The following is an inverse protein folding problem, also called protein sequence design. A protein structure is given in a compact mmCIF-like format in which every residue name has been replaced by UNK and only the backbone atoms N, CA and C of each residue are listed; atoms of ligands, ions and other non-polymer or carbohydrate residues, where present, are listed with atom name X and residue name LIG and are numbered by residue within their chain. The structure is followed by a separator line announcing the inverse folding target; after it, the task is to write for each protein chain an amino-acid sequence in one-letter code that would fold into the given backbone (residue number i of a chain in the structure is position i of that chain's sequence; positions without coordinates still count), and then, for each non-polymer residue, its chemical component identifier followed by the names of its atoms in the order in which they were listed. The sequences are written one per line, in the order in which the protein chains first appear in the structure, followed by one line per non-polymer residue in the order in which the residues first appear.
data_IF_404235003932
#
_entry.id   IF_404235003932
#
_cell.length_a   1.000
_cell.length_b   1.000
_cell.length_c   1.000
_cell.angle_alpha   90.00
_cell.angle_beta   90.00
_cell.angle_gamma   90.00
#
_symmetry.space_group_name_H-M   'P 1'
#
loop_
_entity.id
_entity.type
_entity.pdbx_description
1 polymer ?
#
# COMPACT_ATOMS: atom_id res chain seq x y z
N UNK A 1 -11.18 19.09 -4.72
CA UNK A 1 -11.91 18.12 -5.10
C UNK A 1 -10.89 16.88 -6.62
N UNK A 2 -10.74 16.31 -7.28
CA UNK A 2 -10.74 15.98 -8.41
C UNK A 2 -11.55 15.94 -9.43
N UNK A 3 -10.93 16.18 -10.87
CA UNK A 3 -11.54 16.49 -11.98
C UNK A 3 -12.58 14.96 -11.69
N UNK A 4 -13.96 15.07 -12.36
CA UNK A 4 -14.82 14.48 -12.56
C UNK A 4 -14.28 13.56 -13.74
N UNK A 5 -14.11 12.10 -13.89
CA UNK A 5 -13.53 11.39 -14.99
C UNK A 5 -11.91 11.08 -14.51
N UNK A 6 -11.28 11.43 -13.52
CA UNK A 6 -9.89 11.06 -13.88
C UNK A 6 -9.93 9.59 -14.44
N UNK A 7 -9.22 9.52 -15.27
CA UNK A 7 -8.92 7.96 -15.77
C UNK A 7 -7.32 7.75 -14.83
N UNK A 8 -7.27 7.14 -14.10
CA UNK A 8 -6.14 6.55 -13.19
C UNK A 8 -5.45 4.82 -13.77
N UNK A 9 -4.76 4.89 -13.86
CA UNK A 9 -3.88 3.43 -14.44
C UNK A 9 -4.70 1.90 -13.72
N UNK A 10 -5.21 2.38 -12.29
CA UNK A 10 -6.05 1.46 -11.24
C UNK A 10 -7.37 2.30 -11.29
N UNK A 11 -8.34 1.16 -10.71
CA UNK A 11 -9.92 1.50 -10.13
C UNK A 11 -9.65 2.03 -8.88
N UNK A 12 -10.66 3.10 -8.39
CA UNK A 12 -10.26 3.41 -7.11
C UNK A 12 -11.52 3.94 -6.46
N UNK A 13 -11.56 3.66 -5.34
CA UNK A 13 -12.97 4.65 -4.60
C UNK A 13 -11.98 5.65 -3.67
N UNK A 14 -12.66 6.65 -3.43
CA UNK A 14 -11.89 7.96 -3.24
C UNK A 14 -13.43 8.70 -1.84
N UNK A 15 -12.88 9.05 -0.79
CA UNK A 15 -13.28 9.69 0.21
C UNK A 15 -12.78 11.25 0.62
N UNK A 16 -13.48 11.77 0.50
CA UNK A 16 -12.83 13.79 0.99
C UNK A 16 -13.40 13.90 2.28
N UNK A 17 -12.31 14.94 2.88
CA UNK A 17 -12.55 15.71 3.91
C UNK A 17 -13.76 16.10 3.37
N UNK A 18 -14.77 16.02 4.98
CA UNK A 18 -16.46 16.79 4.82
C UNK A 18 -16.34 18.40 5.10
N UNK A 19 -15.15 18.85 5.38
CA UNK A 19 -14.44 20.43 5.57
C UNK A 19 -13.14 20.25 4.46
N UNK A 20 -13.06 21.47 4.09
CA UNK A 20 -11.98 21.81 2.73
C UNK A 20 -10.76 22.50 3.89
N UNK A 21 -9.72 21.29 4.33
CA UNK A 21 -8.46 21.88 5.35
C UNK A 21 -7.78 22.60 4.69
N UNK A 22 -7.78 23.50 5.29
CA UNK A 22 -5.77 24.11 4.38
C UNK A 22 -4.81 23.46 4.59
N UNK A 23 -4.76 22.21 5.24
CA UNK A 23 -3.03 20.67 5.30
C UNK A 23 -3.91 19.53 5.13
N UNK A 24 -3.95 18.74 3.80
CA UNK A 24 -4.37 17.95 3.42
C UNK A 24 -3.28 17.14 3.48
N UNK A 25 -3.61 15.90 3.73
CA UNK A 25 -2.63 14.50 3.87
C UNK A 25 -3.77 13.49 2.89
N UNK A 26 -3.06 12.49 2.35
CA UNK A 26 -3.59 11.47 1.51
C UNK A 26 -3.29 10.28 2.12
N UNK A 27 -4.32 9.22 2.14
CA UNK A 27 -3.54 7.72 2.17
C UNK A 27 -4.29 6.81 1.52
N UNK A 28 -3.46 6.07 0.59
CA UNK A 28 -3.73 4.99 -0.27
C UNK A 28 -3.48 3.66 0.37
N UNK A 29 -4.64 3.42 0.25
CA UNK A 29 -4.82 1.66 0.86
C UNK A 29 -4.76 0.75 -0.22
N UNK A 30 -4.30 -0.78 0.16
CA UNK A 30 -3.90 -1.44 -0.78
C UNK A 30 -4.58 -2.98 0.06
N UNK A 31 -5.59 -3.78 -0.64
CA UNK A 31 -6.30 -4.80 -0.06
C UNK A 31 -5.38 -5.86 0.05
N UNK A 32 -6.34 -7.26 0.38
CA UNK A 32 -5.25 -8.27 0.68
C UNK A 32 -5.95 -9.16 -0.35
N UNK A 33 -5.01 -9.97 -0.55
CA UNK A 33 -5.67 -11.26 -1.72
C UNK A 33 -6.85 -11.67 -1.66
N UNK A 34 -7.45 -11.98 -2.94
CA UNK A 34 -9.15 -12.36 -2.87
C UNK A 34 -10.04 -11.20 -2.41
N UNK A 35 -9.52 -10.05 -2.00
CA UNK A 35 -10.42 -9.08 -2.07
C UNK A 35 -10.57 -7.69 -2.60
N UNK A 36 -10.92 -6.72 -2.81
CA UNK A 36 -11.42 -5.53 -3.28
C UNK A 36 -10.52 -3.96 -2.77
N UNK A 37 -10.98 -2.90 -3.79
CA UNK A 37 -10.84 -1.48 -3.34
C UNK A 37 -11.52 -1.41 -1.85
N UNK A 38 -12.94 -2.25 -2.35
CA UNK A 38 -13.89 -1.83 -0.90
C UNK A 38 -13.67 -2.02 0.63
N UNK A 39 -12.82 -3.27 0.80
CA UNK A 39 -12.59 -3.82 1.74
C UNK A 39 -11.50 -3.11 3.19
N UNK A 40 -10.98 -2.53 2.43
CA UNK A 40 -10.44 -1.41 3.14
C UNK A 40 -10.84 -0.09 3.56
N UNK A 41 -11.20 0.22 2.53
CA UNK A 41 -11.88 1.47 2.34
C UNK A 41 -13.23 2.24 3.79
N UNK A 42 -13.71 1.39 4.06
CA UNK A 42 -14.46 1.71 4.94
C UNK A 42 -13.45 2.20 6.57
N UNK A 43 -12.12 2.38 6.52
CA UNK A 43 -11.13 2.56 7.24
C UNK A 43 -11.06 4.22 7.33
N UNK A 44 -11.54 4.98 6.40
CA UNK A 44 -11.62 6.54 6.04
C UNK A 44 -12.31 7.05 7.58
N UNK A 45 -13.34 6.37 8.27
CA UNK A 45 -14.05 6.54 9.17
C UNK A 45 -13.27 6.81 10.22
N UNK A 46 -12.06 6.49 10.73
CA UNK A 46 -11.04 6.25 11.73
C UNK A 46 -9.84 7.20 11.41
N UNK A 47 -9.51 7.69 10.05
CA UNK A 47 -8.86 8.71 9.94
C UNK A 47 -8.99 10.48 10.48
N UNK A 48 -7.84 10.51 10.40
CA UNK A 48 -8.27 12.06 10.90
C UNK A 48 -8.89 12.80 9.81
N UNK A 49 -9.93 14.55 10.23
CA UNK A 49 -10.67 14.96 8.92
C UNK A 49 -10.10 15.31 8.05
N UNK A 50 -8.80 15.82 8.12
CA UNK A 50 -8.14 16.45 7.08
C UNK A 50 -7.62 15.52 5.74
N UNK A 51 -7.65 14.16 6.16
CA UNK A 51 -7.15 12.88 5.21
C UNK A 51 -8.65 12.86 3.86
N UNK A 52 -7.75 13.01 2.83
CA UNK A 52 -8.32 12.07 1.52
C UNK A 52 -7.76 10.41 1.50
N UNK A 53 -8.30 9.79 1.73
CA UNK A 53 -8.73 8.83 1.68
C UNK A 53 -8.92 8.05 0.08
N UNK A 54 -7.78 6.67 -0.20
CA UNK A 54 -8.19 6.48 -1.94
C UNK A 54 -7.80 5.13 -1.25
N UNK A 55 -8.94 4.26 -1.70
CA UNK A 55 -8.55 2.68 -2.15
C UNK A 55 -7.91 2.03 -3.33
N UNK A 56 -7.02 1.89 -3.40
CA UNK A 56 -6.66 1.38 -4.95
C UNK A 56 -7.33 -0.35 -5.10
N UNK A 57 -7.42 -0.66 -6.71
CA UNK A 57 -8.32 -1.67 -7.05
C UNK A 57 -6.95 -2.86 -7.74
N UNK A 58 -6.77 -3.25 -7.22
CA UNK A 58 -5.52 -4.40 -7.71
C UNK A 58 -5.97 -4.74 -9.12
N UNK A 59 -4.48 -5.14 -10.13
CA UNK A 59 -4.70 -5.81 -11.01
C UNK A 59 -5.51 -6.70 -11.83
N UNK A 60 -4.70 -8.00 -11.11
CA UNK A 60 -5.10 -9.18 -11.59
C UNK A 60 -6.19 -9.87 -10.91
N UNK A 61 -7.23 -10.06 -12.22
CA UNK A 61 -8.82 -10.10 -11.21
C UNK A 61 -8.46 -11.72 -11.12
N UNK A 62 -9.21 -11.97 -10.30
CA UNK A 62 -9.50 -13.70 -9.93
C UNK A 62 -10.98 -14.51 -9.67
N UNK A 63 -11.47 -13.22 -10.84
CA UNK A 63 -13.38 -13.51 -10.90
C UNK A 63 -14.20 -13.06 -9.68
N UNK A 64 -14.94 -13.31 -9.86
CA UNK A 64 -16.18 -13.25 -8.53
C UNK A 64 -15.89 -12.17 -7.35
N UNK A 65 -15.55 -10.62 -7.95
CA UNK A 65 -15.49 -9.02 -7.63
C UNK A 65 -14.44 -9.54 -6.56
N UNK A 66 -12.94 -10.39 -7.09
CA UNK A 66 -11.94 -10.66 -6.47
C UNK A 66 -11.08 -10.12 -7.00
N UNK A 67 -9.50 -10.06 -6.47
CA UNK A 67 -8.33 -9.11 -7.40
C UNK A 67 -7.08 -9.78 -6.58
N UNK A 68 -6.19 -9.32 -7.14
CA UNK A 68 -5.01 -9.82 -6.37
C UNK A 68 -3.74 -8.94 -6.99
N UNK A 69 -2.66 -8.63 -6.44
CA UNK A 69 -2.02 -7.80 -6.37
C UNK A 69 -0.58 -8.82 -7.46
N UNK A 70 -0.88 -9.81 -6.86
CA UNK A 70 0.16 -10.83 -6.78
C UNK A 70 -0.25 -12.28 -7.21
N UNK A 71 0.08 -13.60 -7.98
CA UNK A 71 -0.74 -14.80 -7.75
C UNK A 71 0.20 -15.24 -6.92
N UNK A 72 -0.27 -16.04 -5.93
CA UNK A 72 -0.04 -16.99 -5.05
C UNK A 72 0.47 -18.65 -4.83
N UNK A 73 0.92 -19.20 -4.91
CA UNK A 73 1.52 -20.60 -4.12
C UNK A 73 1.28 -20.43 -2.19
N UNK A 74 0.03 -21.00 -2.56
CA UNK A 74 -0.26 -21.01 -0.96
C UNK A 74 0.87 -22.16 -0.13
N UNK A 75 1.33 -22.67 -1.03
CA UNK A 75 2.04 -24.02 -0.44
C UNK A 75 4.15 -23.48 -0.07
N UNK A 76 3.82 -22.08 -0.50
CA UNK A 76 5.21 -21.03 -0.45
C UNK A 76 4.43 -19.77 0.18
N UNK A 77 5.11 -19.60 1.46
CA UNK A 77 4.50 -17.93 2.07
C UNK A 77 5.27 -16.99 1.43
N UNK A 78 6.53 -17.09 0.54
CA UNK A 78 7.79 -16.44 0.12
C UNK A 78 6.86 -15.50 -1.64
N UNK A 79 6.29 -16.86 -1.85
CA UNK A 79 5.08 -16.19 -3.08
C UNK A 79 4.39 -15.21 -2.97
N UNK A 80 3.83 -14.75 -1.82
CA UNK A 80 2.94 -13.76 -1.65
C UNK A 80 3.17 -12.53 -2.26
N UNK A 81 4.41 -11.95 -2.61
CA UNK A 81 4.81 -11.40 -3.75
C UNK A 81 6.05 -12.01 -4.92
N UNK A 82 5.67 -11.81 -6.13
CA UNK A 82 6.99 -12.48 -6.58
C UNK A 82 7.27 -10.91 -7.01
N UNK A 83 9.05 -10.73 -7.39
CA UNK A 83 9.44 -9.71 -7.99
C UNK A 83 8.85 -8.93 -9.28
N UNK A 84 8.17 -9.60 -10.18
CA UNK A 84 7.73 -9.02 -11.43
C UNK A 84 6.16 -8.20 -10.88
N UNK A 85 5.37 -8.92 -10.55
CA UNK A 85 4.73 -8.07 -9.87
C UNK A 85 4.42 -6.97 -8.66
N UNK A 86 5.50 -7.26 -8.52
CA UNK A 86 5.97 -6.23 -7.41
C UNK A 86 6.51 -5.21 -7.91
N UNK A 87 7.19 -5.32 -9.05
CA UNK A 87 7.88 -3.97 -10.15
C UNK A 87 6.41 -3.38 -10.63
N UNK A 88 6.14 -4.17 -11.29
CA UNK A 88 4.29 -4.13 -11.84
C UNK A 88 3.02 -3.18 -11.25
N UNK A 89 2.84 -3.63 -9.65
CA UNK A 89 2.02 -3.42 -9.09
C UNK A 89 2.78 -1.66 -8.34
N UNK A 90 3.67 -1.48 -8.07
CA UNK A 90 4.66 -0.28 -7.93
C UNK A 90 4.70 0.56 -8.62
N UNK A 91 4.74 0.19 -10.19
CA UNK A 91 4.62 1.27 -11.42
C UNK A 91 3.22 1.81 -11.11
N UNK A 92 2.04 0.91 -11.56
CA UNK A 92 0.67 1.26 -11.22
C UNK A 92 0.98 2.36 -9.96
N UNK A 93 0.72 1.72 -8.72
CA UNK A 93 0.54 2.80 -7.52
C UNK A 93 1.18 3.68 -8.05
N UNK A 94 2.20 3.97 -8.21
CA UNK A 94 2.59 5.46 -8.41
C UNK A 94 2.19 6.07 -9.47
N UNK A 95 2.33 5.37 -10.43
CA UNK A 95 1.66 6.49 -11.36
C UNK A 95 0.36 6.84 -10.93
N UNK A 96 -0.60 6.19 -10.40
CA UNK A 96 -2.05 6.32 -9.56
C UNK A 96 -1.90 7.54 -8.38
N UNK A 97 -0.50 7.70 -7.89
CA UNK A 97 -0.53 8.60 -6.62
C UNK A 97 -0.10 10.18 -7.39
N UNK A 98 0.53 10.07 -8.77
CA UNK A 98 1.41 10.86 -9.13
C UNK A 98 -0.12 11.74 -9.92
N UNK A 99 -0.55 10.51 -10.55
CA UNK A 99 -2.16 11.43 -11.25
C UNK A 99 -2.81 12.15 -10.37
N UNK A 100 -3.28 11.26 -9.23
CA UNK A 100 -3.91 11.76 -7.92
C UNK A 100 -3.54 13.15 -7.62
N UNK A 101 -2.15 12.76 -7.20
CA UNK A 101 -1.64 14.45 -6.49
C UNK A 101 -1.42 15.62 -7.72
N UNK A 102 -1.64 15.88 -8.79
CA UNK A 102 -1.34 16.50 -10.04
C UNK A 102 -2.81 16.58 -10.41
N UNK A 103 -3.94 16.54 -9.83
CA UNK A 103 -4.76 16.74 -10.22
C UNK A 103 -6.31 17.30 -9.07
N UNK A 104 -5.68 17.57 -7.83
CA UNK A 104 -6.12 17.71 -6.77
C UNK A 104 -6.58 19.29 -6.83
N UNK A 105 -7.47 19.85 -6.62
CA UNK A 105 -7.48 21.35 -6.34
C UNK A 105 -6.45 21.96 -4.68
N UNK A 106 -5.90 21.06 -4.18
CA UNK A 106 -4.63 21.21 -2.92
C UNK A 106 -3.64 20.68 -2.62
N UNK A 107 -3.33 20.87 -3.27
CA UNK A 107 -1.29 20.21 -2.93
C UNK A 107 -1.34 19.34 -1.47
N UNK A 108 -1.44 18.09 -1.61
CA UNK A 108 -1.53 17.37 -0.40
C UNK A 108 -0.02 17.65 0.11
N UNK A 109 -0.16 17.68 1.52
CA UNK A 109 1.10 18.09 2.39
C UNK A 109 1.92 16.51 2.80
N UNK A 110 1.00 15.30 2.47
CA UNK A 110 1.66 13.95 3.36
C UNK A 110 1.45 12.95 2.50
N UNK A 111 1.80 12.19 1.86
CA UNK A 111 1.09 10.63 1.49
C UNK A 111 1.40 9.88 2.29
N UNK A 112 0.63 8.75 2.52
CA UNK A 112 0.90 7.91 3.19
C UNK A 112 0.53 6.91 2.36
N UNK A 113 0.99 5.17 2.45
CA UNK A 113 0.53 3.88 1.84
C UNK A 113 0.41 3.04 3.13
N UNK A 114 -0.98 2.24 3.07
CA UNK A 114 -1.42 1.61 3.80
C UNK A 114 -1.40 0.21 3.14
N UNK A 115 -1.48 -1.07 3.68
CA UNK A 115 -2.23 -1.95 2.68
C UNK A 115 -2.21 -3.70 3.92
N UNK A 116 -3.03 -4.26 3.77
CA UNK A 116 -2.95 -5.52 4.35
C UNK A 116 -2.68 -6.66 3.53
N UNK A 117 -2.15 -8.17 4.40
CA UNK A 117 -1.65 -8.97 4.10
C UNK A 117 -0.76 -8.51 2.56
N UNK A 118 -1.05 -9.36 1.25
CA UNK A 118 -0.69 -9.01 0.07
C UNK A 118 -0.41 -7.44 -0.22
N UNK A 119 -1.38 -7.01 0.01
CA UNK A 119 -1.69 -5.22 -0.02
C UNK A 119 -0.40 -4.26 0.94
N UNK A 120 0.13 -5.13 2.20
CA UNK A 120 1.08 -4.72 3.63
C UNK A 120 2.26 -4.66 2.74
N UNK A 121 2.51 -6.10 2.03
CA UNK A 121 3.78 -6.29 1.58
C UNK A 121 4.23 -5.63 0.29
N UNK A 122 3.49 -5.22 -0.66
CA UNK A 122 3.18 -4.35 -1.52
C UNK A 122 3.57 -3.02 -0.73
N UNK A 123 3.13 -2.42 -0.17
CA UNK A 123 3.09 -1.18 0.71
C UNK A 123 4.73 -1.23 0.66
N UNK A 124 5.17 -1.92 1.44
CA UNK A 124 6.49 -1.86 2.36
C UNK A 124 7.53 -1.91 1.21
N UNK A 125 7.02 -2.81 0.46
CA UNK A 125 8.39 -2.66 -1.44
C UNK A 125 8.17 -1.57 -1.82
N UNK A 126 6.89 0.06 -2.44
CA UNK A 126 6.75 0.67 -2.65
C UNK A 126 7.24 1.82 -1.92
N UNK A 127 6.90 1.57 -0.76
CA UNK A 127 7.94 3.01 0.58
C UNK A 127 9.42 2.39 0.19
N UNK A 128 9.97 1.12 -0.12
CA UNK A 128 11.42 1.23 -0.45
C UNK A 128 11.68 1.84 -1.44
N UNK A 129 11.17 1.39 -2.40
CA UNK A 129 11.76 1.65 -3.86
C UNK A 129 11.28 3.33 -3.96
N UNK A 130 10.19 3.99 -2.65
CA UNK A 130 10.19 5.35 -3.33
C UNK A 130 9.81 6.43 -2.17
N UNK A 131 11.16 6.26 -1.09
CA UNK A 131 11.45 6.34 0.57
C UNK A 131 11.20 8.23 0.25
N UNK A 132 11.29 8.86 -0.32
CA UNK A 132 10.87 10.35 -0.61
C UNK A 132 9.74 10.70 -1.08
N UNK A 133 8.94 9.73 -1.49
CA UNK A 133 7.03 10.27 -1.60
C UNK A 133 6.13 9.72 -0.78
N UNK A 134 7.11 9.29 0.68
CA UNK A 134 5.37 8.95 1.86
C UNK A 134 6.09 9.00 2.78
N UNK A 135 5.32 9.60 3.81
CA UNK A 135 5.45 10.34 5.30
C UNK A 135 5.51 9.08 5.67
N UNK A 136 5.46 8.12 5.69
CA UNK A 136 4.65 6.44 6.20
C UNK A 136 4.32 5.51 5.21
N UNK A 137 4.39 4.51 6.00
CA UNK A 137 4.35 2.91 5.58
C UNK A 137 3.58 2.39 6.26
N UNK A 138 2.29 1.74 6.01
CA UNK A 138 0.99 0.75 7.17
C UNK A 138 1.62 -0.39 6.79
N UNK A 139 2.15 -1.76 7.55
CA UNK A 139 1.81 -2.92 7.03
C UNK A 139 1.17 -3.58 7.90
N UNK A 140 -0.26 -3.97 7.52
CA UNK A 140 -1.29 -4.66 8.51
C UNK A 140 -1.00 -6.58 7.92
N UNK A 141 -0.49 -6.84 9.06
CA UNK A 141 -0.60 -8.17 8.70
C UNK A 141 0.19 -9.14 7.63
N UNK A 142 1.24 -7.89 7.35
CA UNK A 142 1.90 -8.32 6.15
C UNK A 142 3.28 -8.88 6.64
N UNK A 143 4.01 -9.43 5.17
CA UNK A 143 5.09 -10.42 5.17
C UNK A 143 5.86 -9.69 4.39
N UNK A 144 6.89 -9.44 4.72
CA UNK A 144 8.17 -8.60 3.54
C UNK A 144 9.72 -9.74 4.02
N UNK A 145 10.33 -9.63 2.66
CA UNK A 145 11.87 -10.41 3.23
C UNK A 145 12.18 -9.98 2.05
N UNK A 146 13.62 -10.29 1.92
CA UNK A 146 14.78 -10.64 0.52
C UNK A 146 14.50 -10.81 -0.47
N UNK A 147 13.83 -11.82 -0.54
CA UNK A 147 13.09 -12.36 -1.40
C UNK A 147 11.69 -11.62 -2.68
N UNK A 148 11.28 -10.62 -1.69
CA UNK A 148 10.34 -9.87 -2.53
C UNK A 148 11.17 -8.92 -3.47
N UNK A 149 12.19 -8.77 -3.14
CA UNK A 149 13.22 -7.54 -3.71
C UNK A 149 13.54 -7.97 -4.82
N UNK A 150 13.38 -7.82 -6.49
CA UNK A 150 13.83 -7.59 -7.52
C UNK A 150 15.16 -7.28 -7.72
N UNK A 151 15.54 -5.92 -7.08
CA UNK A 151 16.58 -5.52 -7.14
C UNK A 151 17.53 -4.62 -6.34
N UNK A 152 18.55 -4.45 -6.40
CA UNK A 152 18.75 -3.57 -5.17
C UNK A 152 18.12 -1.97 -4.97
N UNK A 153 17.66 -2.66 -3.50
CA UNK A 153 16.76 -1.20 -3.03
C UNK A 153 17.74 -0.50 -2.00
N UNK A 154 17.15 1.15 -3.01
CA UNK A 154 18.55 2.09 -3.17
C UNK A 154 19.01 1.85 -1.08
N UNK A 155 19.61 2.17 -0.09
CA UNK A 155 20.42 2.24 0.77
C UNK A 155 19.84 3.45 1.67
N UNK A 156 18.80 4.36 1.20
CA UNK A 156 18.86 5.73 2.02
C UNK A 156 17.61 5.45 2.24
N UNK A 157 17.13 5.16 3.53
CA UNK A 157 15.71 5.09 3.72
C UNK A 157 15.72 6.24 5.14
N UNK A 158 16.25 6.76 5.40
CA UNK A 158 16.44 7.59 6.40
C UNK A 158 15.96 8.75 6.82
N UNK A 159 14.50 8.57 6.18
CA UNK A 159 12.94 9.45 6.37
C UNK A 159 11.91 8.81 6.07
N UNK A 160 11.73 7.20 5.90
CA UNK A 160 10.96 6.53 5.62
C UNK A 160 10.30 6.02 6.87
N UNK A 161 9.00 6.30 7.79
CA UNK A 161 8.22 6.00 8.87
C UNK A 161 7.29 4.49 7.99
N UNK A 162 7.90 3.05 8.71
CA UNK A 162 7.26 2.02 8.58
C UNK A 162 6.57 1.59 9.95
N UNK A 163 5.06 1.39 9.81
CA UNK A 163 4.83 0.91 10.84
C UNK A 163 4.56 -0.56 10.45
N UNK A 164 4.74 -1.49 11.14
CA UNK A 164 3.93 -2.90 10.97
C UNK A 164 3.40 -3.38 12.11
N UNK A 165 2.80 -3.89 12.07
CA UNK A 165 1.23 -4.46 12.58
C UNK A 165 0.71 -5.83 12.21
N UNK A 166 1.25 -6.71 13.09
CA UNK A 166 0.74 -8.50 12.70
C UNK A 166 0.25 -9.24 14.09
N UNK A 167 -0.75 -9.80 13.47
CA UNK A 167 -1.90 -10.35 14.78
C UNK A 167 -1.14 -11.57 15.39
N UNK A 168 -1.00 -11.79 16.94
CA UNK A 168 -0.69 -12.89 17.36
C UNK A 168 -1.46 -14.51 16.84
N UNK A 169 -2.24 -13.97 16.71
CA UNK A 169 -3.11 -15.48 15.98
C UNK A 169 -3.46 -15.49 14.35
N UNK A 170 -2.55 -15.10 13.87
CA UNK A 170 -2.50 -14.90 12.54
C UNK A 170 -2.03 -16.32 12.04
N UNK A 171 -2.73 -17.34 11.16
CA UNK A 171 -2.30 -18.43 10.98
C UNK A 171 -2.03 -18.31 9.51
N UNK A 172 -2.14 -17.93 8.84
CA UNK A 172 -1.66 -17.42 7.30
C UNK A 172 -0.33 -16.97 7.46
N UNK A 173 -0.51 -15.36 8.19
CA UNK A 173 1.30 -14.55 8.84
C UNK A 173 1.20 -15.33 9.91
N UNK A 174 1.97 -15.84 10.18
CA UNK A 174 2.56 -16.23 11.82
C UNK A 174 3.41 -14.45 12.04
N UNK A 175 2.90 -14.81 13.44
CA UNK A 175 3.63 -13.63 13.73
C UNK A 175 5.41 -13.38 13.97
N UNK A 176 5.89 -14.57 13.57
CA UNK A 176 7.83 -14.56 13.42
C UNK A 176 7.69 -14.23 12.51
N UNK A 177 7.09 -14.23 11.02
CA UNK A 177 7.29 -13.31 9.72
C UNK A 177 7.06 -12.11 9.85
N UNK A 178 6.32 -11.15 10.54
CA UNK A 178 5.98 -9.98 11.10
C UNK A 178 7.34 -9.00 11.45
N UNK A 179 8.00 -9.89 12.84
CA UNK A 179 8.94 -9.68 13.55
C UNK A 179 10.28 -10.25 12.29
N UNK A 180 10.32 -10.79 11.78
CA UNK A 180 11.48 -10.53 10.55
C UNK A 180 11.26 -9.59 9.59
N UNK A 181 9.71 -9.33 9.10
CA UNK A 181 9.96 -7.91 8.32
C UNK A 181 10.33 -6.82 9.08
N UNK A 182 10.04 -7.03 10.42
CA UNK A 182 10.60 -5.53 11.48
C UNK A 182 12.05 -5.43 11.40
N UNK A 183 12.36 -6.88 11.18
CA UNK A 183 13.80 -6.74 11.59
C UNK A 183 15.15 -6.87 10.33
N UNK A 184 14.32 -6.87 9.42
CA UNK A 184 14.87 -6.63 7.83
C UNK A 184 14.42 -5.53 7.73
N UNK A 185 13.67 -4.59 8.29
CA UNK A 185 13.63 -2.91 7.76
C UNK A 185 15.06 -2.07 8.43
N UNK A 186 15.30 -2.91 9.65
CA UNK A 186 15.91 -2.30 11.09
C UNK A 186 17.46 -2.45 10.08
N UNK A 187 17.91 -3.67 9.66
CA UNK A 187 18.76 -3.40 9.23
C UNK A 187 19.74 -3.00 7.38
N UNK A 188 18.07 -2.85 6.80
CA UNK A 188 18.48 -1.68 5.93
C UNK A 188 18.68 -0.28 5.95
N UNK A 189 18.38 0.29 7.70
CA UNK A 189 18.49 1.45 7.95
C UNK A 189 19.64 1.63 8.38
#
# INVERSE_FOLDING_TARGET
MLEQNLKLPLEYKINYPKNEPKDVSIIFLLHGYGANMADLFLLHQFFPENFITISLQAPISLGHQSWAWSKIDFSDINTILNPIDSQNGNKLIIDSINKIANNLSVKPNKIYLAGFSQGASLAVYCGLKNPNKFQGVISLCGYFSKKHMSDTVDNNFSGLNILVCNSVFDHLIPIELGRNTKNLLKSLK
#
